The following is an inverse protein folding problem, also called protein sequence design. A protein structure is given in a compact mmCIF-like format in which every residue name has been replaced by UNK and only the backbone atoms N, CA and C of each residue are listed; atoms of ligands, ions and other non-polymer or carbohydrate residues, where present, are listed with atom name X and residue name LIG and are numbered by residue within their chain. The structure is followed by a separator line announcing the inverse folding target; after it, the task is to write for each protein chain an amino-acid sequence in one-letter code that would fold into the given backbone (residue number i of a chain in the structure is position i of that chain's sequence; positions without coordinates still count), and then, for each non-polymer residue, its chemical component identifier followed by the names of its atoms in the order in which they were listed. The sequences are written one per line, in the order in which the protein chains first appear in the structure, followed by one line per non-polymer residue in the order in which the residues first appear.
data_IF_208191591139
#
_entry.id   IF_208191591139
#
_cell.length_a   1.000
_cell.length_b   1.000
_cell.length_c   1.000
_cell.angle_alpha   90.00
_cell.angle_beta   90.00
_cell.angle_gamma   90.00
#
_symmetry.space_group_name_H-M   'P 1'
#
loop_
_entity.id
_entity.type
_entity.pdbx_description
1 polymer ?
#
# COMPACT_ATOMS: atom_id res chain seq x y z
N UNK A 1 -14.74 -23.09 -9.70
CA UNK A 1 -13.42 -22.42 -9.26
C UNK A 1 -13.95 -20.99 -9.70
N UNK A 2 -14.35 -20.28 -9.07
CA UNK A 2 -14.82 -18.70 -8.76
C UNK A 2 -13.73 -17.87 -9.48
N UNK A 3 -13.28 -17.24 -10.55
CA UNK A 3 -12.57 -16.26 -10.88
C UNK A 3 -12.34 -15.54 -9.61
N UNK A 4 -10.87 -14.85 -9.41
CA UNK A 4 -10.67 -13.68 -8.57
C UNK A 4 -11.24 -12.30 -9.43
N UNK A 5 -11.62 -11.60 -8.81
CA UNK A 5 -12.24 -10.51 -9.28
C UNK A 5 -11.75 -9.47 -9.89
N UNK A 6 -10.44 -9.45 -9.43
CA UNK A 6 -9.86 -8.13 -9.86
C UNK A 6 -8.72 -9.11 -11.04
N UNK A 7 -8.35 -8.44 -12.02
CA UNK A 7 -7.35 -8.63 -12.62
C UNK A 7 -5.95 -8.45 -12.20
N UNK A 8 -4.82 -9.59 -12.32
CA UNK A 8 -3.74 -9.13 -11.29
C UNK A 8 -2.68 -10.17 -12.31
N UNK A 9 -1.27 -9.77 -11.23
CA UNK A 9 -0.18 -10.68 -11.65
C UNK A 9 -0.24 -11.33 -10.10
N UNK A 10 0.21 -12.60 -10.19
CA UNK A 10 1.04 -13.41 -9.39
C UNK A 10 1.76 -14.23 -9.57
N UNK A 11 3.16 -13.92 -8.93
CA UNK A 11 4.07 -14.56 -9.16
C UNK A 11 5.17 -15.00 -7.48
N UNK A 12 5.09 -16.52 -7.84
CA UNK A 12 5.61 -17.18 -6.61
C UNK A 12 7.11 -16.68 -6.16
N UNK A 13 7.20 -16.60 -4.45
CA UNK A 13 8.63 -16.52 -4.65
C UNK A 13 9.65 -17.68 -4.58
N UNK A 14 10.81 -17.01 -4.33
CA UNK A 14 11.78 -18.75 -4.19
C UNK A 14 12.49 -17.99 -2.87
N UNK A 15 12.01 -17.52 -1.98
CA UNK A 15 12.94 -17.27 -0.68
C UNK A 15 11.71 -17.18 0.45
N UNK A 16 11.06 -18.61 0.93
CA UNK A 16 10.32 -18.76 1.59
C UNK A 16 10.06 -17.90 3.40
N UNK A 17 11.66 -16.93 3.47
CA UNK A 17 11.62 -16.56 4.45
C UNK A 17 11.09 -15.21 4.26
N UNK A 18 10.88 -14.44 2.87
CA UNK A 18 10.51 -12.90 2.63
C UNK A 18 9.33 -13.12 2.64
N UNK A 19 8.46 -12.03 2.98
CA UNK A 19 7.34 -11.56 3.28
C UNK A 19 6.71 -11.58 1.99
N UNK A 20 5.89 -11.97 1.70
CA UNK A 20 4.96 -11.51 0.28
C UNK A 20 4.73 -10.40 0.33
N UNK A 21 4.31 -9.62 -0.88
CA UNK A 21 4.20 -8.44 -1.81
C UNK A 21 2.88 -8.14 -1.65
N UNK A 22 2.09 -7.01 -1.40
CA UNK A 22 1.14 -6.69 -2.28
C UNK A 22 1.64 -5.64 -3.29
N UNK A 23 1.85 -5.60 -4.32
CA UNK A 23 1.96 -4.51 -5.22
C UNK A 23 1.14 -3.38 -5.83
N UNK A 24 1.09 -2.04 -5.42
CA UNK A 24 -0.52 -1.43 -5.81
C UNK A 24 -0.01 0.28 -6.65
N UNK A 25 -0.17 -0.14 -7.62
CA UNK A 25 0.02 1.01 -8.58
C UNK A 25 -0.21 2.35 -8.33
N UNK A 26 0.17 3.47 -8.58
CA UNK A 26 -0.13 4.82 -9.22
C UNK A 26 -1.12 5.17 -10.04
N UNK A 27 -1.60 6.09 -10.09
CA UNK A 27 -2.31 6.28 -11.44
C UNK A 27 -2.22 6.37 -12.86
N UNK A 28 -2.98 5.59 -13.72
CA UNK A 28 -2.63 5.50 -14.96
C UNK A 28 -1.56 4.24 -15.12
N UNK A 29 -1.25 3.03 -13.96
CA UNK A 29 -0.79 2.13 -14.02
C UNK A 29 -1.45 1.12 -14.33
N UNK A 30 -0.49 -0.19 -14.16
CA UNK A 30 -1.45 -1.95 -14.37
C UNK A 30 -0.76 -2.75 -13.19
N UNK A 31 -0.99 -3.91 -13.12
CA UNK A 31 -0.23 -4.87 -12.53
C UNK A 31 1.15 -5.18 -13.05
N UNK A 32 1.61 -4.88 -13.79
CA UNK A 32 2.75 -4.86 -14.48
C UNK A 32 4.16 -4.18 -13.63
N UNK A 33 3.44 -2.66 -13.79
CA UNK A 33 4.45 -1.94 -13.28
C UNK A 33 4.88 -1.36 -11.91
N UNK A 34 4.57 -1.97 -11.13
CA UNK A 34 5.58 -2.45 -9.54
C UNK A 34 6.09 -3.68 -9.45
N UNK A 35 5.56 -4.61 -10.55
CA UNK A 35 6.88 -5.97 -10.33
C UNK A 35 8.01 -5.33 -10.49
N UNK A 36 9.12 -4.69 -11.30
CA UNK A 36 10.40 -4.65 -11.55
C UNK A 36 10.70 -4.15 -10.16
N UNK A 37 9.71 -2.99 -9.24
CA UNK A 37 10.03 -2.60 -7.89
C UNK A 37 10.27 -3.36 -6.73
N UNK A 38 9.19 -4.50 -6.84
CA UNK A 38 8.90 -5.47 -5.87
C UNK A 38 10.29 -6.28 -5.94
N UNK A 39 10.50 -6.90 -7.26
CA UNK A 39 11.40 -7.98 -7.17
C UNK A 39 12.99 -6.93 -6.59
N UNK A 40 13.16 -5.27 -6.82
CA UNK A 40 14.49 -5.29 -6.69
C UNK A 40 14.81 -4.79 -5.12
N UNK A 41 13.24 -4.28 -4.72
CA UNK A 41 13.38 -4.08 -2.97
C UNK A 41 13.20 -5.67 -1.98
N UNK A 42 12.69 -6.60 -2.35
CA UNK A 42 12.66 -8.10 -1.98
C UNK A 42 12.90 -9.30 -2.90
N UNK A 43 13.84 -9.15 -2.83
CA UNK A 43 14.38 -10.37 -4.02
C UNK A 43 14.31 -11.46 -3.29
N UNK A 44 13.01 -12.73 -4.14
CA UNK A 44 13.08 -13.92 -4.06
C UNK A 44 11.33 -13.91 -2.87
N UNK A 45 10.88 -12.34 -3.16
CA UNK A 45 9.46 -12.67 -2.83
C UNK A 45 8.57 -12.81 -3.49
N UNK A 46 7.27 -13.70 -2.88
CA UNK A 46 6.26 -13.79 -3.75
C UNK A 46 5.25 -12.45 -4.14
N UNK A 47 4.75 -12.32 -5.42
CA UNK A 47 4.29 -10.59 -5.86
C UNK A 47 3.13 -11.15 -6.41
N UNK A 48 2.17 -10.48 -5.24
CA UNK A 48 0.51 -10.24 -5.89
C UNK A 48 0.44 -9.16 -6.23
N UNK A 49 0.03 -8.77 -7.47
CA UNK A 49 -0.16 -6.90 -8.52
C UNK A 49 -1.64 -7.42 -8.87
N UNK A 50 -2.13 -6.58 -8.35
CA UNK A 50 -4.07 -6.38 -8.83
C UNK A 50 -3.62 -5.00 -9.82
N UNK A 51 -4.72 -5.06 -10.86
CA UNK A 51 -4.78 -3.50 -11.23
C UNK A 51 -5.72 -3.20 -10.87
N UNK A 52 -5.87 -1.88 -10.74
CA UNK A 52 -6.81 -0.81 -10.58
C UNK A 52 -8.17 -0.81 -11.15
N UNK A 53 -9.75 -1.02 -11.07
CA UNK A 53 -10.55 -1.76 -11.77
C UNK A 53 -11.03 0.04 -12.17
N UNK A 54 -11.17 0.88 -11.47
CA UNK A 54 -11.53 2.05 -11.84
C UNK A 54 -11.16 3.11 -13.30
N UNK A 55 -11.77 3.48 -13.77
CA UNK A 55 -10.99 4.09 -14.98
C UNK A 55 -11.82 5.77 -14.85
N UNK A 56 -10.26 6.72 -14.47
CA UNK A 56 -11.16 8.07 -14.79
C UNK A 56 -9.97 8.92 -15.66
N UNK A 57 -10.65 9.45 -16.69
CA UNK A 57 -10.26 10.10 -18.01
C UNK A 57 -9.45 9.14 -18.54
N UNK A 58 -9.58 8.08 -18.62
CA UNK A 58 -8.33 6.92 -19.26
C UNK A 58 -7.41 6.63 -18.52
N UNK A 59 -7.33 6.92 -17.46
CA UNK A 59 -6.11 6.34 -16.69
C UNK A 59 -7.19 5.44 -15.75
N UNK A 60 -5.99 4.58 -14.99
CA UNK A 60 -6.57 3.26 -14.03
C UNK A 60 -6.37 3.60 -12.44
N UNK A 61 -7.13 3.42 -11.63
CA UNK A 61 -7.00 3.85 -10.36
C UNK A 61 -7.73 2.55 -9.64
N UNK A 62 -7.48 2.83 -8.24
CA UNK A 62 -8.00 1.69 -7.32
C UNK A 62 -9.50 2.71 -6.98
N UNK A 63 -9.41 3.68 -6.55
CA UNK A 63 -10.86 4.68 -6.44
C UNK A 63 -10.48 5.98 -6.94
N UNK A 64 -11.92 6.00 -7.78
CA UNK A 64 -12.26 7.83 -8.36
C UNK A 64 -12.12 8.93 -7.22
N UNK A 65 -11.75 10.11 -7.63
CA UNK A 65 -11.74 11.37 -6.94
C UNK A 65 -12.78 12.16 -7.50
N UNK A 66 -13.52 13.34 -6.98
CA UNK A 66 -14.17 14.12 -7.13
C UNK A 66 -13.51 15.11 -7.59
N UNK A 67 -12.58 15.45 -7.38
CA UNK A 67 -10.88 16.05 -8.01
C UNK A 67 -10.01 16.32 -7.56
N UNK A 68 -8.78 16.84 -8.18
CA UNK A 68 -8.03 16.80 -7.83
C UNK A 68 -7.75 16.96 -5.87
N UNK A 69 -7.52 16.16 -5.11
CA UNK A 69 -7.15 15.81 -3.72
C UNK A 69 -8.48 15.70 -3.04
N UNK A 70 -9.49 15.72 -3.42
CA UNK A 70 -11.36 15.56 -3.22
C UNK A 70 -11.40 14.31 -3.57
N UNK A 71 -11.53 13.41 -2.19
CA UNK A 71 -12.49 11.97 -2.69
C UNK A 71 -13.66 11.20 -2.04
N UNK A 72 -14.51 10.93 -2.76
CA UNK A 72 -15.80 10.14 -2.00
C UNK A 72 -15.40 9.42 -0.93
N UNK A 73 -15.61 9.82 0.44
CA UNK A 73 -15.58 8.31 1.51
C UNK A 73 -16.30 7.32 1.41
N UNK A 74 -17.75 7.01 0.90
CA UNK A 74 -17.99 6.28 0.46
C UNK A 74 -17.69 5.15 -0.61
N UNK A 75 -17.08 5.53 -1.60
CA UNK A 75 -16.66 5.62 -3.06
C UNK A 75 -15.51 4.72 -2.52
N UNK A 76 -14.27 5.33 -1.63
CA UNK A 76 -13.13 4.85 -1.03
C UNK A 76 -12.82 3.79 -0.17
N UNK A 77 -14.19 4.03 0.68
CA UNK A 77 -14.90 3.09 1.88
C UNK A 77 -15.04 1.04 1.03
N UNK A 78 -15.68 1.96 -0.15
CA UNK A 78 -16.57 0.12 -1.18
C UNK A 78 -15.31 -0.04 -1.24
N UNK A 79 -14.01 0.78 -2.52
CA UNK A 79 -13.64 0.21 -3.03
C UNK A 79 -11.82 -0.58 -2.27
N UNK A 80 -12.31 0.01 -0.57
CA UNK A 80 -11.18 -0.81 0.06
C UNK A 80 -11.54 -2.08 0.61
N UNK A 81 -13.01 -2.38 1.01
CA UNK A 81 -13.57 -3.56 1.22
C UNK A 81 -13.13 -4.07 0.02
N UNK A 82 -13.32 -4.19 -1.04
CA UNK A 82 -13.92 -4.72 -2.41
C UNK A 82 -12.22 -5.56 -2.31
N UNK A 83 -11.09 -4.36 -2.92
CA UNK A 83 -10.12 -4.76 -2.66
C UNK A 83 -9.34 -6.19 -1.22
N UNK A 84 -9.88 -5.61 -0.41
CA UNK A 84 -9.58 -6.80 0.91
C UNK A 84 -9.90 -7.99 0.62
N UNK A 85 -11.30 -7.65 0.09
CA UNK A 85 -11.96 -9.11 -0.11
C UNK A 85 -11.37 -10.15 -1.32
N UNK A 86 -10.46 -9.28 -2.00
CA UNK A 86 -9.92 -9.98 -3.28
C UNK A 86 -8.56 -10.60 -2.70
N UNK A 87 -7.95 -9.35 -1.68
CA UNK A 87 -6.72 -9.81 -1.13
C UNK A 87 -6.96 -11.20 -0.26
N UNK A 88 -8.11 -11.49 0.42
CA UNK A 88 -8.64 -12.49 1.40
C UNK A 88 -8.65 -13.80 0.28
N UNK A 89 -9.42 -13.63 -0.40
CA UNK A 89 -9.45 -14.68 -1.68
C UNK A 89 -8.47 -15.03 -2.24
N UNK A 90 -7.19 -13.62 -2.43
CA UNK A 90 -6.06 -14.47 -3.16
C UNK A 90 -5.42 -15.09 -2.16
N UNK A 91 -5.11 -15.12 -1.02
CA UNK A 91 -4.58 -15.68 -0.14
C UNK A 91 -5.20 -17.31 0.14
N UNK A 92 -6.33 -17.43 0.21
CA UNK A 92 -7.38 -18.81 -0.09
C UNK A 92 -6.71 -19.54 -1.12
N UNK A 93 -6.45 -18.90 -2.39
CA UNK A 93 -6.22 -19.45 -3.85
C UNK A 93 -4.50 -19.65 -3.71
N UNK A 94 -3.85 -19.25 -3.45
CA UNK A 94 -2.58 -18.78 -3.56
C UNK A 94 -1.83 -19.39 -2.33
N UNK A 95 -2.65 -19.81 -1.27
CA UNK A 95 -1.67 -20.62 -0.19
C UNK A 95 -0.96 -19.24 0.72
N UNK A 96 -1.17 -18.12 0.51
CA UNK A 96 -0.63 -17.75 1.64
C UNK A 96 -1.30 -16.46 3.08
N UNK A 97 -1.00 -16.44 3.65
CA UNK A 97 -1.54 -15.33 5.14
C UNK A 97 -1.94 -14.30 4.48
N UNK A 98 -2.82 -13.63 4.24
CA UNK A 98 -3.50 -12.03 4.40
C UNK A 98 -2.02 -11.41 5.18
N UNK A 99 -2.68 -11.59 6.79
CA UNK A 99 -1.51 -10.85 7.98
C UNK A 99 -0.27 -10.92 7.25
N UNK A 100 -0.06 -11.79 7.03
CA UNK A 100 1.94 -11.27 6.46
C UNK A 100 1.98 -10.64 5.45
N UNK A 101 1.29 -10.11 4.61
CA UNK A 101 1.39 -9.32 3.16
C UNK A 101 1.80 -8.42 3.69
N UNK A 102 3.41 -7.68 3.11
CA UNK A 102 3.29 -6.45 2.83
C UNK A 102 3.16 -5.39 1.73
N UNK A 103 2.26 -4.93 2.01
CA UNK A 103 2.14 -3.52 0.99
C UNK A 103 2.92 -2.73 0.52
N UNK A 104 3.83 -2.61 -0.96
CA UNK A 104 4.20 -1.36 -1.44
C UNK A 104 3.18 -0.70 -2.94
N UNK A 105 2.67 0.28 -2.01
CA UNK A 105 1.97 1.21 -2.93
C UNK A 105 2.79 2.78 -3.19
N UNK A 106 2.21 3.22 -4.62
CA UNK A 106 3.00 4.89 -4.87
C UNK A 106 1.76 5.14 -5.33
N UNK A 107 1.41 6.67 -4.67
CA UNK A 107 0.44 7.51 -5.09
C UNK A 107 -1.07 7.15 -4.65
N UNK A 108 -1.79 6.87 -5.82
CA UNK A 108 -2.95 6.29 -5.70
C UNK A 108 -2.85 4.77 -4.80
N UNK A 109 -1.98 3.90 -5.15
CA UNK A 109 -1.51 2.36 -4.80
C UNK A 109 -1.44 2.48 -3.24
N UNK A 110 -0.66 4.06 -3.30
CA UNK A 110 -0.24 4.18 -1.58
C UNK A 110 -1.39 4.47 -0.53
N UNK A 111 -2.61 5.43 -1.31
CA UNK A 111 -3.60 5.97 -1.06
C UNK A 111 -4.00 4.78 0.01
N UNK A 112 -5.03 4.13 -1.35
CA UNK A 112 -5.74 2.42 -0.57
C UNK A 112 -5.29 1.50 0.09
N UNK A 113 -3.16 1.27 -0.31
CA UNK A 113 -2.82 0.82 1.38
C UNK A 113 -2.89 1.07 2.52
N UNK A 114 -3.43 2.77 2.62
CA UNK A 114 -3.39 3.22 3.71
C UNK A 114 -4.67 2.98 4.36
N UNK A 115 -5.74 3.08 3.39
CA UNK A 115 -7.14 2.86 3.42
C UNK A 115 -7.49 1.14 3.95
N UNK A 116 -6.48 0.11 3.15
CA UNK A 116 -6.57 -0.92 3.81
C UNK A 116 -6.39 -1.52 5.61
N UNK A 117 -5.13 -0.64 5.78
CA UNK A 117 -4.63 -0.37 7.18
C UNK A 117 -5.77 0.01 8.27
N UNK A 118 -6.27 1.02 7.51
CA UNK A 118 -7.15 1.69 8.58
C UNK A 118 -8.90 0.99 8.58
N UNK A 119 -9.03 0.59 7.29
CA UNK A 119 -10.44 0.06 7.62
C UNK A 119 -10.18 -1.75 7.59
N UNK A 120 -9.49 -2.74 7.18
CA UNK A 120 -9.20 -4.31 7.02
C UNK A 120 -8.06 -4.30 7.24
N UNK A 121 -7.21 -4.04 8.67
CA UNK A 121 -6.12 -4.33 9.08
C UNK A 121 -5.66 -5.68 9.17
N UNK A 122 -6.77 -6.57 9.10
CA UNK A 122 -6.63 -8.27 8.68
C UNK A 122 -5.96 -8.89 7.52
N UNK A 123 -5.73 -7.61 6.41
CA UNK A 123 -5.30 -8.07 4.89
C UNK A 123 -3.84 -7.47 5.08
N UNK A 124 -3.38 -6.79 6.26
CA UNK A 124 -2.15 -6.60 5.95
C UNK A 124 -1.06 -6.63 7.27
N UNK A 125 -0.01 -7.38 7.39
CA UNK A 125 1.15 -7.25 7.92
C UNK A 125 2.05 -5.93 8.67
N UNK A 126 2.29 -5.34 7.14
CA UNK A 126 2.75 -3.90 7.01
C UNK A 126 2.69 -3.37 5.68
N UNK A 127 3.11 -2.22 5.02
CA UNK A 127 2.77 -1.81 4.23
C UNK A 127 4.32 -0.28 4.04
N UNK A 128 4.61 0.00 2.73
CA UNK A 128 5.74 0.45 2.43
C UNK A 128 4.61 1.68 1.51
N UNK A 129 4.31 2.81 1.66
CA UNK A 129 3.66 4.08 1.52
C UNK A 129 4.43 5.16 0.64
N UNK A 130 4.44 5.31 -0.54
CA UNK A 130 5.22 5.96 -1.83
C UNK A 130 4.69 7.17 -1.98
N UNK A 131 4.84 8.32 -1.72
CA UNK A 131 3.82 9.78 -2.11
C UNK A 131 2.67 9.74 -1.76
N UNK A 132 2.18 8.94 -0.31
CA UNK A 132 0.88 8.91 0.24
C UNK A 132 0.34 10.05 0.38
N UNK A 133 -1.54 10.15 0.48
CA UNK A 133 -1.97 11.28 1.18
C UNK A 133 -3.06 10.68 2.13
N UNK A 134 -3.49 11.27 2.55
CA UNK A 134 -4.91 11.13 3.69
C UNK A 134 -5.85 11.38 2.94
N UNK A 135 -6.70 10.06 2.45
CA UNK A 135 -8.02 10.16 1.95
C UNK A 135 -9.29 10.05 2.50
N UNK A 136 -9.02 9.29 3.42
CA UNK A 136 -10.02 8.38 4.84
C UNK A 136 -9.71 8.77 6.21
N UNK A 137 -10.44 9.32 6.91
CA UNK A 137 -10.05 9.47 8.52
C UNK A 137 -11.25 8.40 8.66
N UNK A 138 -11.09 7.27 9.47
CA UNK A 138 -12.12 6.63 10.04
C UNK A 138 -12.51 7.44 11.55
N UNK A 139 -14.11 7.34 11.95
CA UNK A 139 -14.39 8.07 13.28
C UNK A 139 -13.65 7.63 14.65
N UNK A 140 -13.33 6.14 13.88
CA UNK A 140 -13.08 5.22 15.28
C UNK A 140 -11.45 4.49 14.73
N UNK A 141 -10.40 5.12 15.47
CA UNK A 141 -8.99 4.50 14.63
C UNK A 141 -8.94 2.72 15.56
N UNK A 142 -8.62 2.08 14.24
CA UNK A 142 -8.35 0.68 14.37
C UNK A 142 -7.32 0.13 15.27
N UNK A 143 -7.07 -0.44 15.45
CA UNK A 143 -5.89 -1.49 16.41
C UNK A 143 -4.82 -1.41 15.20
N UNK A 144 -3.80 -1.13 15.28
CA UNK A 144 -2.32 -1.25 14.65
C UNK A 144 -1.40 -1.69 15.24
N UNK A 145 -1.97 -2.43 16.98
CA UNK A 145 -0.70 -2.83 16.81
C UNK A 145 -0.01 -3.99 16.71
N UNK A 146 1.38 -3.94 16.27
CA UNK A 146 2.51 -5.05 15.65
C UNK A 146 2.24 -4.48 14.10
N UNK A 147 1.63 -3.43 13.52
CA UNK A 147 1.73 -3.30 11.97
C UNK A 147 3.00 -2.25 12.16
N UNK A 148 3.75 -2.28 10.86
CA UNK A 148 4.81 -1.64 10.20
C UNK A 148 4.61 -0.48 9.16
N UNK A 149 4.92 0.50 10.00
CA UNK A 149 4.69 1.50 8.05
C UNK A 149 6.01 2.36 7.88
N UNK A 150 6.09 2.49 6.60
CA UNK A 150 7.34 3.08 6.18
C UNK A 150 6.49 3.88 5.35
N UNK A 151 6.32 5.35 5.51
CA UNK A 151 6.18 6.22 4.74
C UNK A 151 6.98 7.19 4.14
N UNK A 152 6.88 7.62 2.44
CA UNK A 152 8.22 8.26 2.12
C UNK A 152 7.39 9.43 1.09
N UNK A 153 7.36 10.66 1.55
CA UNK A 153 6.96 12.08 0.86
C UNK A 153 8.43 12.83 0.25
N UNK A 154 7.43 13.42 -0.61
CA UNK A 154 8.60 14.44 -1.58
C UNK A 154 8.19 15.85 -0.94
N UNK A 155 9.40 16.50 -0.51
CA UNK A 155 9.09 17.94 -0.06
C UNK A 155 8.96 18.77 -1.01
N UNK A 156 8.70 19.06 -2.11
CA UNK A 156 8.28 19.53 -3.50
C UNK A 156 7.21 18.92 -4.46
N UNK A 157 6.50 17.73 -3.75
CA UNK A 157 5.08 17.31 -4.08
C UNK A 157 4.21 18.16 -4.37
N UNK A 158 3.58 18.34 -5.77
CA UNK A 158 3.01 19.17 -6.17
C UNK A 158 1.19 18.63 -6.02
N UNK A 159 1.32 17.52 -5.82
CA UNK A 159 -0.08 16.73 -5.67
C UNK A 159 -0.30 16.09 -4.22
N UNK A 160 0.65 16.31 -3.66
CA UNK A 160 0.58 15.58 -1.86
C UNK A 160 0.48 17.50 -1.07
N UNK A 161 -0.67 17.47 -0.28
CA UNK A 161 -0.35 18.33 0.39
C UNK A 161 0.43 18.04 1.47
N UNK A 162 1.64 19.56 1.98
CA UNK A 162 2.47 19.11 2.77
C UNK A 162 2.42 18.61 4.41
N UNK A 163 1.30 18.50 4.71
CA UNK A 163 0.64 18.46 6.28
C UNK A 163 0.09 17.10 6.21
N UNK A 164 -0.31 16.07 4.47
CA UNK A 164 -0.97 15.20 4.70
C UNK A 164 0.26 14.02 5.14
N UNK A 165 1.08 13.67 4.71
CA UNK A 165 1.98 12.49 5.10
C UNK A 165 2.14 12.40 6.66
N UNK A 166 2.02 14.02 7.03
CA UNK A 166 2.38 14.03 8.78
C UNK A 166 1.22 13.68 9.29
N UNK A 167 0.22 14.03 8.56
CA UNK A 167 -1.54 13.91 9.37
C UNK A 167 -1.72 12.07 9.50
N UNK A 168 -1.35 11.21 8.24
CA UNK A 168 -1.19 10.38 8.32
C UNK A 168 -0.67 9.30 9.06
N UNK A 169 0.99 9.77 9.00
CA UNK A 169 1.63 8.92 10.01
C UNK A 169 0.81 8.96 11.67
N UNK A 170 0.87 10.15 11.95
CA UNK A 170 0.66 10.83 13.32
C UNK A 170 -1.27 9.98 13.37
N UNK A 171 -2.05 9.74 12.43
CA UNK A 171 -3.43 8.75 12.82
C UNK A 171 -2.73 7.49 12.91
N UNK A 172 -1.66 6.87 11.84
CA UNK A 172 -1.58 5.30 12.44
C UNK A 172 -0.58 5.09 13.53
N UNK A 173 0.04 6.18 13.85
CA UNK A 173 0.44 6.17 15.18
C UNK A 173 -0.03 5.67 16.27
N UNK A 174 -1.11 6.67 16.73
CA UNK A 174 -2.65 7.21 17.26
C UNK A 174 -2.92 5.54 16.81
N UNK A 175 -3.06 5.01 16.02
CA UNK A 175 -3.94 3.23 16.01
C UNK A 175 -2.77 2.65 16.53
N UNK A 176 -1.60 2.48 17.01
CA UNK A 176 -0.52 1.37 17.76
C UNK A 176 0.20 1.38 16.58
N UNK A 177 0.16 1.44 15.46
CA UNK A 177 1.43 0.87 14.41
C UNK A 177 2.91 1.83 14.71
N UNK A 178 3.72 0.92 14.13
CA UNK A 178 5.31 1.66 13.95
C UNK A 178 5.46 2.05 13.14
N UNK A 179 5.67 3.45 12.90
CA UNK A 179 5.71 4.48 11.63
C UNK A 179 6.85 4.82 11.88
N UNK A 180 7.32 4.66 10.32
CA UNK A 180 8.49 5.65 10.01
C UNK A 180 8.13 6.33 8.93
N UNK A 181 8.69 7.59 9.44
CA UNK A 181 8.33 8.85 8.13
C UNK A 181 9.96 9.22 7.32
N UNK A 182 9.83 9.14 6.57
CA UNK A 182 10.95 9.78 5.98
C UNK A 182 10.32 10.83 4.27
N UNK A 183 11.18 11.91 4.58
CA UNK A 183 10.98 13.27 4.03
C UNK A 183 12.40 12.92 2.59
N UNK A 184 12.21 13.20 1.51
CA UNK A 184 12.82 13.49 0.58
C UNK A 184 13.36 14.74 -0.30
N UNK A 185 14.00 15.21 -0.56
CA UNK A 185 14.01 16.72 -1.33
C UNK A 185 13.80 16.10 -2.81
N UNK A 186 12.37 15.87 -3.57
CA UNK A 186 11.96 15.28 -4.41
C UNK A 186 10.51 15.91 -5.17
N UNK A 187 10.06 15.90 -6.11
CA UNK A 187 8.33 16.04 -6.78
C UNK A 187 7.83 14.55 -6.43
N UNK A 188 6.29 14.53 -7.31
CA UNK A 188 5.75 13.37 -7.06
C UNK A 188 6.73 11.71 -7.37
N UNK A 189 7.45 12.04 -8.09
CA UNK A 189 8.37 10.84 -8.45
C UNK A 189 9.48 10.19 -7.50
N UNK A 190 9.57 9.14 -7.67
CA UNK A 190 10.46 8.35 -6.98
C UNK A 190 12.18 8.65 -6.90
N UNK A 191 13.16 8.78 -5.95
CA UNK A 191 14.13 8.82 -5.65
C UNK A 191 14.75 7.41 -5.38
N UNK A 192 16.19 7.73 -5.05
CA UNK A 192 16.90 6.62 -5.03
C UNK A 192 16.95 6.60 -3.19
N UNK A 193 16.37 7.87 -2.65
CA UNK A 193 16.45 7.80 -1.03
C UNK A 193 14.83 6.93 -0.73
N UNK A 194 13.98 7.50 -1.82
CA UNK A 194 12.49 6.25 -1.62
C UNK A 194 13.12 4.79 -1.40
N UNK A 195 14.08 4.30 -2.43
CA UNK A 195 13.76 3.05 -2.79
C UNK A 195 14.73 2.56 -1.53
N UNK A 196 15.84 2.96 -1.06
CA UNK A 196 17.04 2.77 0.09
C UNK A 196 16.22 2.68 1.51
N UNK A 197 15.27 3.78 1.66
CA UNK A 197 14.47 3.46 2.92
C UNK A 197 13.62 2.52 2.73
N UNK A 198 12.66 2.22 1.58
CA UNK A 198 12.00 0.76 1.45
C UNK A 198 12.81 -0.24 1.91
N UNK A 199 13.87 -0.30 1.10
CA UNK A 199 14.65 -1.62 1.17
C UNK A 199 15.31 -1.89 2.84
N UNK A 200 15.57 -0.61 3.48
CA UNK A 200 15.98 -0.80 5.06
C UNK A 200 14.45 -1.04 6.04
N UNK A 201 13.31 -0.80 5.50
CA UNK A 201 12.60 -0.99 6.19
C UNK A 201 12.25 -2.14 6.53
N UNK A 202 11.95 -3.07 4.99
CA UNK A 202 11.45 -4.49 4.39
C UNK A 202 12.42 -5.19 5.29
N UNK A 203 13.73 -4.72 5.27
CA UNK A 203 15.45 -5.71 5.64
C UNK A 203 14.92 -5.98 7.44
N UNK A 204 14.39 -5.33 7.98
CA UNK A 204 14.22 -5.07 9.40
C UNK A 204 12.59 -5.98 9.59
N UNK A 205 13.23 -7.00 10.00
CA UNK A 205 12.05 -7.47 10.81
C UNK A 205 11.73 -8.13 12.00
N UNK A 206 10.32 -7.82 12.19
CA UNK A 206 9.69 -8.00 13.64
C UNK A 206 10.57 -8.70 14.46
N UNK A 207 10.91 -8.07 15.64
CA UNK A 207 11.25 -8.56 16.61
C UNK A 207 10.00 -9.69 16.82
N UNK A 208 11.08 -11.46 16.98
CA UNK A 208 9.43 -12.27 17.39
C UNK A 208 9.44 -11.84 18.77
N UNK A 209 8.45 -11.22 19.08
CA UNK A 209 8.30 -11.03 20.35
C UNK A 209 8.23 -13.05 20.97
N UNK A 210 8.99 -12.84 22.00
CA UNK A 210 9.14 -14.43 23.03
C UNK A 210 8.26 -14.18 23.88
#
# INVERSE_FOLDING_TARGET
MSSLPYLHRFEHGTDPSAPPLLLLHGTGGDENDLIPLGRKLSPGSTLLSPRGDVIEHGARRFFARLSEGVFDPAEVTRRTHALADFIIAAGNHYRFDPAILTAIGFSNGANIAATLLLLRPETLGSAVLLRPMIVLEPPQPPDLKGRRVFLSSGTADPLVPNNHPIRLANLLRRSGADVTLQTVPASHGLVSADLAGARDFLARRPAVGR
#
